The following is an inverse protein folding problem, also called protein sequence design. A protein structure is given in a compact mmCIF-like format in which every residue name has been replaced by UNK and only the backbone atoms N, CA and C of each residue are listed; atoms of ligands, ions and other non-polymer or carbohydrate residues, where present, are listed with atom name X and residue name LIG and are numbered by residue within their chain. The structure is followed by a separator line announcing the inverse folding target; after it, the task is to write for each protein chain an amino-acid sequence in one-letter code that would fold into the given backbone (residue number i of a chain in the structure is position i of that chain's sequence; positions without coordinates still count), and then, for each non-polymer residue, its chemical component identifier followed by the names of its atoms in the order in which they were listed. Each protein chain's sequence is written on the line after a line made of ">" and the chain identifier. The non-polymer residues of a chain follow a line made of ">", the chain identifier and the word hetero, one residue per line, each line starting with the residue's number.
data_IF_303548548074
#
_entry.id   IF_303548548074
#
_cell.length_a   1.000
_cell.length_b   1.000
_cell.length_c   1.000
_cell.angle_alpha   90.00
_cell.angle_beta   90.00
_cell.angle_gamma   90.00
#
_symmetry.space_group_name_H-M   'P 1'
#
loop_
_entity.id
_entity.type
_entity.pdbx_description
1 polymer ?
#
# COMPACT_ATOMS: atom_id res chain seq x y z
N UNK A 1 34.34 53.91 -11.06
CA UNK A 1 32.94 53.08 -12.06
C UNK A 1 32.12 52.75 -11.31
N UNK A 2 31.37 53.06 -10.73
CA UNK A 2 29.99 52.38 -9.61
C UNK A 2 28.85 51.95 -10.33
N UNK A 3 28.85 51.46 -10.60
CA UNK A 3 26.99 51.17 -10.67
C UNK A 3 26.01 50.60 -9.95
N UNK A 4 24.86 51.27 -9.54
CA UNK A 4 24.04 51.02 -8.65
C UNK A 4 23.22 50.51 -9.28
N UNK A 5 22.66 49.28 -9.13
CA UNK A 5 21.35 48.53 -9.66
C UNK A 5 20.59 49.12 -8.77
N UNK A 6 19.22 49.84 -9.48
CA UNK A 6 17.72 49.84 -9.00
C UNK A 6 16.89 49.07 -8.88
N UNK A 7 16.28 48.88 -7.52
CA UNK A 7 15.28 48.03 -7.08
C UNK A 7 13.98 48.47 -7.89
N UNK A 8 13.37 48.05 -8.68
CA UNK A 8 12.03 48.43 -9.03
C UNK A 8 11.25 47.10 -8.37
N UNK A 9 10.46 48.08 -7.46
CA UNK A 9 9.25 48.25 -6.57
C UNK A 9 7.98 47.94 -7.92
N UNK A 10 7.57 46.66 -7.37
CA UNK A 10 6.26 46.30 -7.90
C UNK A 10 5.01 46.17 -7.12
N UNK A 11 4.25 46.64 -6.95
CA UNK A 11 3.14 47.08 -6.31
C UNK A 11 2.16 46.00 -6.20
N UNK A 12 1.43 46.34 -4.81
CA UNK A 12 0.58 44.99 -4.42
C UNK A 12 -0.80 45.82 -4.71
N UNK A 13 -1.61 44.97 -5.28
CA UNK A 13 -2.81 44.87 -5.77
C UNK A 13 -3.80 44.09 -4.57
N UNK A 14 -4.22 44.45 -3.47
CA UNK A 14 -5.16 43.52 -2.81
C UNK A 14 -6.88 43.75 -3.11
N UNK A 15 -6.80 42.65 -4.13
CA UNK A 15 -7.88 42.41 -4.38
C UNK A 15 -8.69 41.60 -3.58
N UNK A 16 -9.93 42.19 -2.64
CA UNK A 16 -10.82 41.89 -1.67
C UNK A 16 -11.86 40.71 -2.46
N UNK A 17 -11.41 39.68 -2.98
CA UNK A 17 -12.15 38.64 -3.21
C UNK A 17 -13.08 38.02 -2.20
N UNK A 18 -14.12 38.22 -1.66
CA UNK A 18 -15.18 37.95 -0.84
C UNK A 18 -15.12 36.31 -0.75
N UNK A 19 -14.84 35.45 -0.88
CA UNK A 19 -14.92 33.98 -0.24
C UNK A 19 -16.32 33.88 0.38
N UNK A 20 -17.50 32.90 -0.48
CA UNK A 20 -18.46 32.85 -0.17
C UNK A 20 -18.66 31.61 1.08
N UNK A 21 -19.25 32.40 2.36
CA UNK A 21 -19.22 32.09 3.50
C UNK A 21 -20.33 30.61 3.46
N UNK A 22 -19.35 29.67 3.38
CA UNK A 22 -20.62 28.33 2.74
C UNK A 22 -20.53 28.50 5.28
N UNK A 23 -21.86 28.06 4.90
CA UNK A 23 -22.58 28.24 6.15
C UNK A 23 -21.87 26.30 6.85
N UNK A 24 -21.49 26.48 7.81
CA UNK A 24 -20.74 25.27 8.85
C UNK A 24 -22.02 24.05 9.11
N UNK A 25 -22.54 23.79 7.74
CA UNK A 25 -23.22 22.24 7.79
C UNK A 25 -21.82 21.07 7.67
N UNK A 26 -21.44 20.38 8.17
CA UNK A 26 -20.63 20.05 8.29
C UNK A 26 -20.24 18.51 7.47
N UNK A 27 -19.79 18.25 6.06
CA UNK A 27 -20.51 17.31 4.82
C UNK A 27 -20.71 16.19 5.58
N UNK A 28 -21.97 15.88 5.15
CA UNK A 28 -22.45 14.90 5.55
C UNK A 28 -21.83 13.77 4.84
N UNK A 29 -21.95 12.17 5.06
CA UNK A 29 -21.34 11.14 4.66
C UNK A 29 -21.46 11.10 2.73
N UNK A 30 -22.62 12.08 2.18
CA UNK A 30 -22.48 11.92 1.14
C UNK A 30 -21.57 13.35 0.36
N UNK A 31 -21.08 14.21 1.53
CA UNK A 31 -20.38 15.29 1.25
C UNK A 31 -18.97 15.26 1.47
N UNK A 32 -18.76 14.16 2.03
CA UNK A 32 -17.33 13.05 2.38
C UNK A 32 -16.88 12.59 1.09
N UNK A 33 -17.83 11.74 0.33
CA UNK A 33 -17.89 10.77 -0.76
C UNK A 33 -17.97 11.72 -2.42
N UNK A 34 -18.55 12.58 -2.10
CA UNK A 34 -18.68 13.27 -3.03
C UNK A 34 -17.39 13.93 -3.62
N UNK A 35 -16.65 14.36 -3.12
CA UNK A 35 -15.10 15.04 -3.85
C UNK A 35 -14.45 13.71 -4.52
N UNK A 36 -14.67 12.72 -4.55
CA UNK A 36 -14.31 10.95 -5.59
C UNK A 36 -15.43 11.20 -6.95
N UNK A 37 -16.16 12.17 -6.83
CA UNK A 37 -17.04 12.15 -8.54
C UNK A 37 -17.00 13.62 -8.74
N UNK A 38 -16.61 14.94 -8.60
CA UNK A 38 -16.99 15.96 -8.66
C UNK A 38 -15.06 16.19 -8.75
N UNK A 39 -14.51 16.56 -10.04
CA UNK A 39 -13.11 17.18 -10.42
C UNK A 39 -13.62 18.54 -10.40
N UNK A 40 -13.46 19.72 -9.50
CA UNK A 40 -12.91 20.74 -9.43
C UNK A 40 -11.56 21.26 -9.69
N UNK A 41 -11.20 21.03 -10.92
CA UNK A 41 -9.97 21.50 -11.51
C UNK A 41 -9.57 22.13 -12.93
N UNK A 42 -9.38 23.16 -12.87
CA UNK A 42 -9.11 23.87 -13.76
C UNK A 42 -7.86 23.81 -14.86
N UNK A 43 -7.04 22.96 -13.99
CA UNK A 43 -5.70 23.17 -13.83
C UNK A 43 -4.82 21.30 -14.11
N UNK A 44 -3.89 21.22 -14.79
CA UNK A 44 -3.35 20.28 -15.09
C UNK A 44 -2.77 19.66 -13.60
N UNK A 45 -2.26 20.66 -12.99
CA UNK A 45 -1.66 20.84 -11.72
C UNK A 45 -2.40 20.67 -10.09
N UNK A 46 -3.34 21.38 -10.31
CA UNK A 46 -4.41 21.05 -9.49
C UNK A 46 -5.18 19.15 -9.39
N UNK A 47 -4.89 19.10 -10.61
CA UNK A 47 -5.74 17.70 -10.64
C UNK A 47 -4.83 16.57 -10.06
N UNK A 48 -3.24 17.10 -10.21
CA UNK A 48 -2.19 16.09 -9.95
C UNK A 48 -2.50 16.08 -8.35
N UNK A 49 -2.36 17.33 -7.99
CA UNK A 49 -2.50 17.72 -6.05
C UNK A 49 -3.63 16.87 -5.46
N UNK A 50 -4.67 16.77 -6.14
CA UNK A 50 -5.96 16.02 -5.38
C UNK A 50 -5.52 14.87 -5.13
N UNK A 51 -4.95 14.52 -6.57
CA UNK A 51 -4.47 12.75 -6.59
C UNK A 51 -3.62 11.96 -5.88
N UNK A 52 -2.58 13.53 -5.68
CA UNK A 52 -1.42 12.80 -4.60
C UNK A 52 -2.21 12.69 -2.74
N UNK A 53 -2.78 13.63 -2.53
CA UNK A 53 -3.73 14.16 -1.56
C UNK A 53 -4.50 13.13 -1.27
N UNK A 54 -5.20 12.41 -2.75
CA UNK A 54 -6.22 11.30 -2.32
C UNK A 54 -5.31 9.92 -1.37
N UNK A 55 -4.35 9.81 -2.48
CA UNK A 55 -3.42 8.60 -2.36
C UNK A 55 -3.03 8.41 -0.71
N UNK A 56 -2.27 9.65 -0.40
CA UNK A 56 -1.69 10.00 0.68
C UNK A 56 -2.77 9.45 2.02
N UNK A 57 -3.66 10.42 1.73
CA UNK A 57 -5.14 10.06 2.86
C UNK A 57 -5.20 9.24 3.16
N UNK A 58 -5.96 8.76 4.33
CA UNK A 58 -6.26 7.53 4.94
C UNK A 58 -7.31 6.69 3.98
N UNK A 59 -8.06 7.26 3.12
CA UNK A 59 -9.21 6.39 2.45
C UNK A 59 -8.01 5.88 1.30
N UNK A 60 -7.28 7.38 0.71
CA UNK A 60 -6.39 6.24 -0.48
C UNK A 60 -5.72 4.91 -0.07
N UNK A 61 -4.93 5.05 1.61
CA UNK A 61 -4.81 3.68 2.19
C UNK A 61 -6.05 2.38 1.99
N UNK A 62 -7.55 2.97 2.33
CA UNK A 62 -7.98 1.96 2.33
C UNK A 62 -8.58 1.32 1.28
N UNK A 63 -8.53 2.29 -0.06
CA UNK A 63 -9.06 1.82 -0.97
C UNK A 63 -7.70 0.70 -1.99
N UNK A 64 -6.48 0.55 -1.44
CA UNK A 64 -5.34 -0.17 -1.79
C UNK A 64 -5.73 -1.49 -1.19
N UNK A 65 -6.67 -1.99 0.12
CA UNK A 65 -7.14 -2.99 0.37
C UNK A 65 -8.78 -3.46 0.21
N UNK A 66 -9.48 -2.32 -1.10
CA UNK A 66 -10.72 -2.88 -1.61
C UNK A 66 -10.76 -3.82 -2.48
N UNK A 67 -9.92 -4.70 -3.33
CA UNK A 67 -9.75 -5.91 -3.96
C UNK A 67 -9.75 -7.42 -2.90
N UNK A 68 -8.95 -6.93 -1.63
CA UNK A 68 -9.28 -8.39 -0.29
C UNK A 68 -10.70 -8.26 -0.15
N UNK A 69 -11.48 -6.41 0.23
CA UNK A 69 -12.64 -6.61 0.67
C UNK A 69 -13.78 -7.04 0.32
N UNK A 70 -13.77 -6.72 -1.26
CA UNK A 70 -14.50 -7.28 -1.91
C UNK A 70 -14.09 -9.12 -2.34
N UNK A 71 -13.57 -9.24 -2.03
CA UNK A 71 -13.29 -10.98 -1.85
C UNK A 71 -14.23 -11.72 -0.63
N UNK A 72 -13.59 -11.00 0.83
CA UNK A 72 -14.14 -11.16 1.78
C UNK A 72 -15.89 -10.75 1.77
N UNK A 73 -15.96 -9.87 1.40
CA UNK A 73 -17.82 -9.76 1.04
C UNK A 73 -18.67 -10.25 0.17
N UNK A 74 -18.17 -10.67 -0.88
CA UNK A 74 -18.83 -11.39 -2.05
C UNK A 74 -18.47 -12.88 -2.61
N UNK A 75 -17.44 -13.36 -1.81
CA UNK A 75 -16.20 -14.52 -2.18
C UNK A 75 -17.39 -15.78 -1.45
N UNK A 76 -18.25 -15.24 -1.03
CA UNK A 76 -18.90 -16.27 -0.08
C UNK A 76 -20.08 -16.80 -1.08
N UNK A 77 -20.71 -16.08 -1.94
CA UNK A 77 -21.62 -15.89 -2.52
C UNK A 77 -21.52 -16.22 -4.04
N UNK A 78 -21.07 -15.33 -4.48
CA UNK A 78 -20.42 -15.32 -6.05
C UNK A 78 -18.96 -15.32 -6.07
N UNK A 79 -18.19 -16.01 -5.67
CA UNK A 79 -16.70 -16.64 -6.06
C UNK A 79 -16.21 -15.49 -7.57
N UNK A 80 -16.87 -16.13 -8.35
CA UNK A 80 -17.01 -15.76 -10.09
C UNK A 80 -16.63 -14.00 -9.96
N UNK A 81 -17.80 -13.24 -9.41
CA UNK A 81 -18.07 -11.96 -9.24
C UNK A 81 -17.10 -11.22 -8.30
N UNK A 82 -16.56 -11.80 -6.91
CA UNK A 82 -15.79 -11.25 -6.21
C UNK A 82 -14.41 -10.96 -6.86
N UNK A 83 -13.82 -12.06 -7.31
CA UNK A 83 -12.29 -12.60 -8.13
C UNK A 83 -12.01 -11.82 -9.15
N UNK A 84 -13.17 -11.56 -10.02
CA UNK A 84 -13.11 -10.60 -11.35
C UNK A 84 -13.23 -8.82 -10.99
N UNK A 85 -13.83 -8.83 -9.86
CA UNK A 85 -13.98 -7.69 -9.27
C UNK A 85 -13.00 -6.99 -8.48
N UNK A 86 -12.30 -7.92 -7.66
CA UNK A 86 -11.04 -7.95 -7.23
C UNK A 86 -9.71 -7.54 -7.92
N UNK A 87 -9.65 -8.75 -9.16
CA UNK A 87 -8.75 -7.47 -10.47
C UNK A 87 -8.83 -6.62 -10.95
N UNK A 88 -10.34 -6.41 -11.13
CA UNK A 88 -10.55 -5.28 -12.08
C UNK A 88 -10.64 -3.78 -10.90
N UNK A 89 -10.74 -4.07 -9.61
CA UNK A 89 -10.27 -3.09 -8.72
C UNK A 89 -8.63 -2.81 -9.00
N UNK A 90 -7.95 -3.95 -8.71
CA UNK A 90 -6.77 -3.95 -8.85
C UNK A 90 -6.04 -3.81 -9.92
N UNK A 91 -6.72 -3.61 -11.46
CA UNK A 91 -6.36 -3.58 -12.32
C UNK A 91 -6.31 -1.92 -12.82
N UNK A 92 -7.57 -0.93 -12.25
CA UNK A 92 -7.65 0.19 -12.00
C UNK A 92 -6.46 1.10 -10.99
N UNK A 93 -6.39 0.28 -9.58
CA UNK A 93 -5.18 0.94 -8.86
C UNK A 93 -4.26 0.98 -9.58
N UNK A 94 -3.50 0.17 -10.32
CA UNK A 94 -2.43 0.14 -10.98
C UNK A 94 -2.49 1.17 -12.29
N UNK A 95 -3.52 1.05 -13.26
CA UNK A 95 -3.63 2.58 -13.84
C UNK A 95 -3.49 4.01 -13.38
N UNK A 96 -4.15 3.87 -11.97
CA UNK A 96 -4.18 5.03 -10.80
C UNK A 96 -2.52 5.58 -10.71
N UNK A 97 -1.87 4.46 -10.00
CA UNK A 97 -0.41 4.32 -9.93
C UNK A 97 0.74 4.57 -11.11
N UNK A 98 0.19 4.20 -12.73
CA UNK A 98 0.91 4.68 -13.55
C UNK A 98 0.63 6.00 -13.98
N UNK A 99 -0.17 6.42 -13.47
CA UNK A 99 -0.85 7.98 -13.85
C UNK A 99 -0.18 8.64 -12.62
N UNK A 100 -0.11 8.61 -11.71
CA UNK A 100 0.58 9.35 -11.09
C UNK A 100 1.97 9.34 -10.88
N UNK A 101 2.64 8.55 -11.24
CA UNK A 101 3.87 8.00 -11.43
C UNK A 101 4.51 9.22 -12.97
N UNK A 102 3.61 9.01 -13.69
CA UNK A 102 3.88 10.67 -14.77
C UNK A 102 4.41 11.66 -13.78
N UNK A 103 3.48 11.82 -13.20
CA UNK A 103 3.74 13.45 -12.68
C UNK A 103 4.93 13.38 -11.44
N UNK A 104 5.06 12.08 -10.66
CA UNK A 104 6.09 11.91 -9.53
C UNK A 104 6.91 11.14 -9.68
N UNK A 105 7.85 11.58 -10.04
CA UNK A 105 8.91 10.72 -10.83
C UNK A 105 9.54 9.85 -9.39
N UNK A 106 9.04 9.87 -8.06
CA UNK A 106 9.72 9.24 -7.43
C UNK A 106 8.81 8.38 -7.20
N UNK A 107 7.94 8.10 -7.55
CA UNK A 107 6.33 6.91 -7.28
C UNK A 107 7.07 6.08 -8.79
N UNK A 108 6.97 5.06 -8.23
CA UNK A 108 7.13 3.63 -9.39
C UNK A 108 6.09 3.59 -10.04
N UNK A 109 5.80 3.91 -11.39
CA UNK A 109 4.80 3.42 -12.48
C UNK A 109 4.00 2.33 -11.98
N UNK A 110 4.66 1.04 -11.64
CA UNK A 110 3.99 -0.16 -11.31
C UNK A 110 4.99 -0.63 -9.69
N UNK A 111 4.19 -0.96 -8.95
CA UNK A 111 4.61 -0.93 -7.57
C UNK A 111 5.00 -2.65 -7.46
N UNK A 112 5.35 -3.22 -7.11
CA UNK A 112 5.78 -4.59 -6.80
C UNK A 112 4.86 -5.68 -6.33
N UNK A 113 4.60 -4.98 -5.53
CA UNK A 113 2.96 -5.87 -4.33
C UNK A 113 2.07 -6.06 -5.75
N UNK A 114 1.49 -4.50 -6.39
CA UNK A 114 0.30 -4.33 -6.75
C UNK A 114 0.64 -4.86 -8.21
N UNK A 115 1.99 -5.26 -8.94
CA UNK A 115 1.67 -6.14 -9.85
C UNK A 115 1.49 -7.50 -9.65
N UNK A 116 2.46 -8.02 -9.07
CA UNK A 116 1.89 -9.31 -8.03
C UNK A 116 0.72 -9.73 -7.64
N UNK A 117 -0.05 -8.83 -7.17
CA UNK A 117 -1.51 -9.22 -6.33
C UNK A 117 -2.88 -9.20 -8.23
N UNK A 118 -2.15 -8.19 -9.12
CA UNK A 118 -2.26 -8.01 -10.02
C UNK A 118 -2.65 -9.92 -10.66
N UNK A 119 -1.55 -9.93 -11.23
CA UNK A 119 -1.10 -11.27 -11.54
C UNK A 119 -1.79 -12.83 -11.01
N UNK A 120 -1.85 -12.10 -9.57
CA UNK A 120 -2.49 -13.80 -8.51
C UNK A 120 -4.23 -13.55 -8.43
N UNK A 121 -4.61 -12.19 -8.83
CA UNK A 121 -6.03 -12.17 -8.74
C UNK A 121 -6.65 -13.12 -10.06
N UNK A 122 -5.85 -11.99 -11.31
CA UNK A 122 -5.93 -12.58 -12.47
C UNK A 122 -5.90 -14.05 -12.76
N UNK A 123 -4.90 -15.11 -12.29
CA UNK A 123 -4.28 -16.03 -12.32
C UNK A 123 -5.63 -17.11 -11.26
N UNK A 124 -6.33 -16.22 -10.31
CA UNK A 124 -7.13 -17.05 -9.72
C UNK A 124 -8.69 -16.83 -10.03
N UNK A 125 -8.73 -15.47 -10.69
CA UNK A 125 -10.49 -15.19 -11.48
C UNK A 125 -10.42 -15.97 -13.11
N UNK A 126 -8.94 -16.58 -13.51
CA UNK A 126 -8.64 -17.29 -14.50
C UNK A 126 -9.66 -19.13 -14.20
N UNK A 127 -8.53 -19.41 -13.23
CA UNK A 127 -8.80 -20.67 -12.39
C UNK A 127 -10.40 -20.91 -11.93
N UNK A 128 -11.08 -20.00 -11.10
CA UNK A 128 -12.74 -19.91 -10.78
C UNK A 128 -13.15 -19.76 -11.93
N UNK A 129 -13.05 -19.31 -13.30
CA UNK A 129 -13.47 -19.21 -14.49
C UNK A 129 -13.69 -20.50 -15.05
N UNK A 130 -12.83 -21.20 -15.07
CA UNK A 130 -12.51 -22.74 -15.76
C UNK A 130 -13.41 -23.71 -15.03
N UNK A 131 -12.81 -23.67 -13.64
CA UNK A 131 -13.35 -24.82 -12.38
C UNK A 131 -14.87 -24.53 -12.90
N UNK A 132 -15.13 -23.36 -12.60
CA UNK A 132 -17.13 -23.04 -12.61
C UNK A 132 -17.37 -23.72 -13.86
N UNK A 133 -16.76 -23.80 -15.04
CA UNK A 133 -17.47 -24.51 -15.86
C UNK A 133 -18.19 -25.98 -16.21
N UNK A 134 -17.29 -26.96 -15.98
CA UNK A 134 -17.41 -28.04 -15.32
C UNK A 134 -18.38 -28.72 -14.54
N UNK A 135 -18.63 -27.99 -13.34
CA UNK A 135 -19.78 -27.98 -12.31
C UNK A 135 -19.41 -27.05 -11.08
N UNK A 136 -20.95 -26.62 -11.26
CA UNK A 136 -21.26 -25.40 -10.14
C UNK A 136 -20.91 -25.73 -8.52
N UNK A 137 -20.94 -26.99 -8.39
CA UNK A 137 -20.72 -27.87 -6.76
C UNK A 137 -19.05 -27.65 -6.57
N UNK A 138 -18.34 -27.90 -7.54
CA UNK A 138 -16.65 -28.22 -7.43
C UNK A 138 -16.20 -27.25 -7.15
N UNK A 139 -16.15 -25.97 -6.97
CA UNK A 139 -15.31 -24.52 -6.45
C UNK A 139 -15.91 -24.63 -5.06
N UNK A 140 -15.17 -25.08 -4.29
CA UNK A 140 -15.29 -25.01 -3.04
C UNK A 140 -14.86 -23.32 -2.79
N UNK A 141 -15.44 -22.21 -2.42
CA UNK A 141 -15.80 -20.91 -1.80
C UNK A 141 -14.47 -20.66 -0.84
N UNK A 142 -14.67 -21.63 0.03
CA UNK A 142 -13.20 -21.51 1.25
C UNK A 142 -12.09 -22.06 0.42
N UNK A 143 -11.61 -22.36 -0.85
CA UNK A 143 -10.00 -22.59 -1.34
C UNK A 143 -9.78 -20.51 -1.56
N UNK A 144 -10.57 -19.61 -1.89
CA UNK A 144 -10.37 -18.40 -2.42
C UNK A 144 -9.40 -17.83 -1.27
N UNK A 145 -10.06 -17.48 0.48
CA UNK A 145 -8.75 -17.57 1.09
C UNK A 145 -7.69 -17.94 1.27
N UNK A 146 -7.46 -19.41 1.29
CA UNK A 146 -6.19 -19.68 1.21
C UNK A 146 -5.38 -19.31 0.41
N UNK A 147 -6.10 -19.06 -1.01
CA UNK A 147 -5.00 -19.15 -2.66
C UNK A 147 -4.71 -17.37 -1.99
N UNK A 148 -5.53 -16.67 -1.67
CA UNK A 148 -5.18 -15.06 -1.40
C UNK A 148 -3.65 -14.75 -0.78
N UNK A 149 -3.99 -15.70 0.91
CA UNK A 149 -2.82 -15.16 1.53
C UNK A 149 -1.50 -15.83 0.91
N UNK A 150 -2.18 -17.04 0.16
CA UNK A 150 -0.85 -17.83 -0.45
C UNK A 150 -0.34 -16.69 -1.45
N UNK A 151 -0.86 -15.69 -2.23
CA UNK A 151 -0.64 -15.62 -3.36
C UNK A 151 0.39 -14.08 -2.09
N UNK A 152 -0.31 -13.12 -1.47
CA UNK A 152 0.36 -12.11 -0.29
C UNK A 152 2.04 -12.49 -0.05
N UNK A 153 1.93 -14.14 0.59
CA UNK A 153 2.80 -14.41 0.78
C UNK A 153 3.62 -15.01 -0.22
N UNK A 154 3.61 -14.83 -1.19
CA UNK A 154 4.32 -15.68 -2.33
C UNK A 154 4.96 -14.19 -3.28
N UNK A 155 4.27 -13.23 -3.38
CA UNK A 155 4.89 -11.93 -3.83
C UNK A 155 5.66 -11.37 -2.59
N UNK A 156 5.23 -11.20 -1.63
CA UNK A 156 6.34 -10.56 -0.24
C UNK A 156 7.60 -11.37 -0.52
N UNK A 157 7.57 -13.29 -0.20
CA UNK A 157 8.96 -14.04 -0.72
C UNK A 157 9.65 -13.64 -1.76
N UNK A 158 8.77 -13.46 -3.02
CA UNK A 158 9.54 -13.31 -4.48
C UNK A 158 10.06 -11.72 -4.54
N UNK A 159 9.53 -10.85 -3.52
CA UNK A 159 10.55 -9.48 -3.49
C UNK A 159 11.39 -9.25 -2.79
N UNK A 160 11.59 -10.07 -1.53
CA UNK A 160 12.50 -10.80 -0.77
C UNK A 160 13.70 -11.31 -1.42
N UNK A 161 13.43 -13.11 -2.44
CA UNK A 161 14.14 -13.16 -3.24
C UNK A 161 14.89 -12.01 -4.40
N UNK A 162 14.56 -11.43 -4.88
CA UNK A 162 14.58 -10.46 -5.71
C UNK A 162 15.73 -8.88 -5.41
N UNK A 163 15.47 -8.99 -3.81
CA UNK A 163 15.94 -7.82 -2.82
C UNK A 163 15.60 -6.61 -3.65
N UNK A 164 14.33 -7.03 -3.61
CA UNK A 164 13.20 -5.49 -4.05
C UNK A 164 12.30 -5.26 -2.97
N UNK A 165 12.74 -5.16 -2.17
CA UNK A 165 11.64 -5.40 -0.77
C UNK A 165 10.42 -4.55 -0.95
N UNK A 166 9.19 -4.76 -1.44
CA UNK A 166 7.93 -4.56 -1.27
C UNK A 166 7.69 -2.83 -0.36
N UNK A 167 8.11 -2.89 0.70
CA UNK A 167 8.06 -1.71 1.53
C UNK A 167 8.83 0.07 1.06
N UNK A 168 9.76 -1.16 0.35
CA UNK A 168 10.43 0.42 -0.52
C UNK A 168 9.37 1.15 -1.15
N UNK A 169 8.77 0.81 -2.06
CA UNK A 169 7.20 1.80 -2.93
C UNK A 169 6.68 2.65 -1.71
N UNK A 170 6.41 1.87 -0.60
CA UNK A 170 5.69 3.17 0.41
C UNK A 170 6.97 3.91 0.93
N UNK A 171 7.85 3.69 1.38
CA UNK A 171 9.36 4.46 1.85
C UNK A 171 9.64 5.23 1.10
N UNK A 172 9.64 5.12 -0.14
CA UNK A 172 10.54 5.82 -1.15
C UNK A 172 9.76 7.65 -1.49
N UNK A 173 8.70 7.54 -1.27
CA UNK A 173 7.70 8.63 -1.60
C UNK A 173 8.24 9.65 -0.50
N UNK A 174 8.36 9.38 0.70
CA UNK A 174 8.58 9.99 1.66
C UNK A 174 9.93 10.12 2.45
N UNK A 175 11.19 9.84 1.10
CA UNK A 175 12.43 10.05 1.36
C UNK A 175 13.39 11.04 0.16
N UNK A 176 14.37 11.82 0.43
CA UNK A 176 14.84 12.79 -0.55
C UNK A 176 15.84 10.96 -1.15
N UNK A 177 16.34 11.08 -2.64
CA UNK A 177 16.86 10.33 -3.70
C UNK A 177 18.26 9.96 -2.83
N UNK A 178 18.41 10.39 -2.45
CA UNK A 178 20.27 10.10 -1.45
C UNK A 178 20.18 9.60 -0.83
N UNK A 179 18.80 9.79 0.24
CA UNK A 179 18.86 8.42 0.93
C UNK A 179 17.98 7.03 0.63
N UNK A 180 17.48 7.61 -0.50
CA UNK A 180 16.55 6.63 -0.71
C UNK A 180 17.59 5.43 -1.75
N UNK A 181 18.95 5.83 -2.03
CA UNK A 181 19.85 4.92 -2.77
C UNK A 181 20.64 4.97 -1.42
N UNK A 182 20.30 4.82 -0.37
CA UNK A 182 21.76 4.67 0.75
C UNK A 182 21.39 2.92 1.26
N UNK A 183 22.12 2.15 1.27
CA UNK A 183 22.18 0.98 2.06
C UNK A 183 21.62 0.80 3.27
N UNK A 184 21.47 1.76 4.31
CA UNK A 184 20.64 1.24 5.54
C UNK A 184 19.55 1.62 5.00
N UNK A 185 19.19 2.56 3.87
CA UNK A 185 17.18 2.30 3.87
C UNK A 185 17.16 1.18 3.27
N UNK A 186 17.74 0.67 1.95
CA UNK A 186 17.31 -0.71 1.77
C UNK A 186 17.94 -2.07 2.73
N UNK A 187 18.50 -1.77 3.42
CA UNK A 187 18.13 -2.53 4.82
C UNK A 187 16.99 -2.54 6.03
N UNK A 188 16.59 -1.64 5.93
CA UNK A 188 15.39 -1.14 6.41
C UNK A 188 14.08 -1.97 6.34
N UNK A 189 14.34 -1.38 4.90
CA UNK A 189 13.27 -1.97 3.89
C UNK A 189 13.10 -3.60 4.30
N UNK A 190 14.10 -3.96 4.06
CA UNK A 190 14.39 -5.48 3.32
C UNK A 190 13.84 -5.88 5.28
N UNK A 191 14.17 -5.36 6.21
CA UNK A 191 13.73 -6.14 7.67
C UNK A 191 12.44 -5.55 7.65
N UNK A 192 11.47 -4.27 7.56
CA UNK A 192 10.36 -4.26 7.55
C UNK A 192 9.67 -5.78 6.58
N UNK A 193 10.21 -5.73 5.41
CA UNK A 193 9.56 -6.55 4.16
C UNK A 193 9.48 -8.27 4.68
N UNK A 194 10.51 -8.60 5.41
CA UNK A 194 10.97 -10.07 6.14
C UNK A 194 9.95 -9.70 7.60
N UNK A 195 9.47 -8.93 8.20
CA UNK A 195 8.48 -8.80 9.24
C UNK A 195 7.38 -9.23 8.44
N UNK A 196 6.78 -8.47 7.72
CA UNK A 196 5.81 -8.54 6.81
C UNK A 196 5.44 -10.30 6.01
N UNK A 197 6.96 -10.81 5.56
CA UNK A 197 6.50 -11.55 5.01
C UNK A 197 6.26 -13.17 6.60
N UNK A 198 6.49 -12.57 7.21
CA UNK A 198 6.68 -13.83 8.68
C UNK A 198 4.88 -13.52 8.80
N UNK A 199 4.29 -12.62 8.87
CA UNK A 199 2.89 -11.99 9.20
C UNK A 199 2.12 -13.07 7.42
N UNK A 200 2.40 -12.85 6.92
CA UNK A 200 1.82 -13.61 5.77
C UNK A 200 1.71 -14.90 5.22
N UNK A 201 3.21 -15.83 6.19
CA UNK A 201 2.99 -16.97 6.08
C UNK A 201 2.47 -17.33 7.31
N UNK A 202 2.12 -16.85 8.68
CA UNK A 202 1.40 -17.42 9.58
C UNK A 202 -0.78 -16.97 9.00
N UNK A 203 -0.82 -16.08 8.37
CA UNK A 203 -1.97 -16.21 7.73
C UNK A 203 -2.27 -16.92 6.50
N UNK A 204 -1.19 -17.58 5.84
CA UNK A 204 -1.22 -18.82 4.85
C UNK A 204 -1.57 -20.12 5.53
N UNK A 205 -0.23 -20.15 5.88
CA UNK A 205 -0.47 -21.35 6.97
C UNK A 205 -2.20 -21.75 7.47
N UNK A 206 -2.77 -20.61 8.63
CA UNK A 206 -3.88 -20.45 9.35
C UNK A 206 -5.38 -20.72 8.19
N UNK A 207 -4.98 -20.01 6.99
CA UNK A 207 -6.04 -19.96 6.17
C UNK A 207 -6.53 -21.64 5.45
N UNK A 208 -4.47 -22.35 5.49
CA UNK A 208 -4.65 -23.46 4.77
C UNK A 208 -5.48 -24.66 5.78
N UNK A 209 -5.19 -24.15 7.29
CA UNK A 209 -5.07 -25.23 8.35
C UNK A 209 -7.24 -25.12 8.50
N UNK A 210 -7.72 -24.15 8.41
CA UNK A 210 -9.05 -23.99 8.29
C UNK A 210 -9.57 -24.63 7.16
N UNK A 211 -9.32 -24.53 6.03
CA UNK A 211 -9.77 -24.91 4.92
C UNK A 211 -10.07 -26.70 5.07
N UNK A 212 -8.42 -27.24 5.55
CA UNK A 212 -8.50 -28.51 6.00
C UNK A 212 -9.87 -28.71 7.07
N UNK A 213 -9.90 -27.91 8.30
CA UNK A 213 -10.80 -28.15 9.26
C UNK A 213 -12.63 -28.07 8.31
N UNK A 214 -12.12 -26.95 7.41
CA UNK A 214 -13.79 -27.07 6.77
C UNK A 214 -14.22 -28.21 6.08
N UNK A 215 -13.63 -28.98 5.61
CA UNK A 215 -13.92 -30.65 5.37
C UNK A 215 -14.86 -31.07 6.22
N UNK A 216 -14.52 -31.37 7.72
CA UNK A 216 -15.36 -31.71 9.01
C UNK A 216 -16.18 -30.97 8.82
N UNK A 217 -16.52 -29.63 9.55
CA UNK A 217 -17.51 -28.89 10.43
C UNK A 217 -17.28 -27.51 9.94
N UNK A 218 -18.27 -27.29 8.97
CA UNK A 218 -18.31 -25.83 7.99
C UNK A 218 -18.29 -24.69 8.94
N UNK A 219 -19.03 -24.75 10.26
CA UNK A 219 -19.26 -23.99 11.13
C UNK A 219 -18.66 -23.81 12.83
N UNK A 220 -17.61 -24.85 12.49
CA UNK A 220 -16.60 -24.59 13.70
C UNK A 220 -16.09 -23.35 13.87
N UNK A 221 -15.91 -22.96 15.23
CA UNK A 221 -15.32 -21.78 15.78
C UNK A 221 -13.65 -21.64 15.29
N UNK A 222 -13.40 -22.91 15.56
CA UNK A 222 -11.69 -23.09 14.59
C UNK A 222 -11.86 -22.22 13.45
N UNK A 223 -12.45 -22.66 12.56
CA UNK A 223 -12.76 -22.46 10.97
C UNK A 223 -12.19 -20.51 10.73
N UNK A 224 -13.60 -20.23 11.79
CA UNK A 224 -13.62 -18.89 12.01
C UNK A 224 -12.61 -17.87 12.35
N UNK A 225 -12.12 -18.62 13.49
CA UNK A 225 -10.85 -18.14 14.17
C UNK A 225 -9.95 -17.78 13.21
N UNK A 226 -9.16 -19.35 12.48
CA UNK A 226 -8.31 -19.56 11.66
C UNK A 226 -8.41 -18.70 10.33
N UNK A 227 -9.63 -18.61 9.74
CA UNK A 227 -10.06 -18.24 8.31
C UNK A 227 -9.99 -16.59 8.40
N UNK A 228 -10.62 -16.29 9.56
CA UNK A 228 -11.10 -14.83 9.22
C UNK A 228 -10.37 -13.71 10.24
N UNK A 229 -10.47 -14.37 12.08
CA UNK A 229 -10.06 -13.29 13.14
C UNK A 229 -8.67 -13.31 13.10
N UNK A 230 -7.89 -14.21 12.52
CA UNK A 230 -6.43 -14.58 12.49
C UNK A 230 -5.83 -13.70 11.98
N UNK A 231 -5.94 -13.72 10.38
CA UNK A 231 -5.45 -12.60 9.54
C UNK A 231 -6.19 -11.23 9.20
N UNK A 232 -6.86 -10.91 9.80
CA UNK A 232 -6.92 -9.81 9.95
C UNK A 232 -6.72 -9.15 11.81
N UNK A 233 -6.36 -9.81 12.50
CA UNK A 233 -5.72 -9.48 13.44
C UNK A 233 -4.13 -9.31 13.43
N UNK A 234 -3.66 -10.47 12.45
CA UNK A 234 -2.26 -10.58 11.98
C UNK A 234 -2.08 -9.02 11.10
N UNK A 235 -3.10 -8.91 10.05
CA UNK A 235 -2.83 -7.58 9.22
C UNK A 235 -2.98 -6.08 10.44
N UNK A 236 -3.73 -6.05 11.20
CA UNK A 236 -3.43 -5.28 12.29
C UNK A 236 -2.39 -4.73 13.24
N UNK A 237 -1.91 -6.18 13.73
CA UNK A 237 -0.54 -5.88 14.19
C UNK A 237 0.05 -5.68 13.37
N UNK A 238 0.47 -5.78 12.27
CA UNK A 238 1.33 -5.95 11.09
C UNK A 238 1.35 -4.17 11.28
N UNK A 239 0.43 -3.62 10.40
CA UNK A 239 0.07 -2.02 10.57
C UNK A 239 0.64 -1.14 11.99
N UNK A 240 0.21 -2.06 13.06
CA UNK A 240 0.73 -1.33 14.20
C UNK A 240 2.18 -1.23 14.59
N UNK A 241 2.75 -2.53 14.33
CA UNK A 241 3.75 -2.84 14.69
C UNK A 241 4.97 -1.77 13.37
N UNK A 242 4.58 -1.89 12.52
CA UNK A 242 5.44 -1.61 11.39
C UNK A 242 6.22 -0.10 11.81
N UNK A 243 5.39 0.80 11.53
CA UNK A 243 6.17 2.45 12.47
C UNK A 243 6.82 2.10 13.30
N UNK A 244 6.44 1.46 14.57
CA UNK A 244 7.39 0.95 15.66
C UNK A 244 8.80 0.40 15.32
N UNK A 245 8.63 -0.39 14.52
CA UNK A 245 9.86 -0.76 13.86
C UNK A 245 10.78 -0.33 12.89
N UNK A 246 10.62 0.83 12.23
CA UNK A 246 10.81 1.59 11.20
C UNK A 246 12.03 2.75 12.00
N UNK A 247 10.80 2.84 13.21
CA UNK A 247 11.90 3.69 13.89
C UNK A 247 13.01 3.54 15.05
N UNK A 248 12.92 1.31 15.23
CA UNK A 248 14.48 1.00 15.89
C UNK A 248 15.00 1.03 14.75
N UNK A 249 14.85 0.63 13.76
CA UNK A 249 15.78 1.14 12.39
C UNK A 249 16.08 1.98 12.20
N UNK A 250 15.71 2.74 12.01
CA UNK A 250 16.33 4.95 12.33
C UNK A 250 17.32 4.98 13.24
N UNK A 251 16.66 4.71 14.50
CA UNK A 251 17.92 4.87 15.56
C UNK A 251 19.52 4.11 15.79
N UNK A 252 18.78 2.56 15.26
CA UNK A 252 20.49 2.19 15.06
C UNK A 252 21.02 2.40 13.76
N UNK A 253 20.26 3.08 12.81
CA UNK A 253 21.25 4.37 11.69
C UNK A 253 22.17 4.92 12.26
N UNK A 254 21.34 5.58 13.03
CA UNK A 254 22.18 7.51 13.31
C UNK A 254 23.15 6.12 14.36
N UNK A 255 22.58 5.53 15.21
CA UNK A 255 23.95 5.47 16.59
C UNK A 255 24.72 4.51 15.49
N UNK A 256 25.09 3.64 14.44
CA UNK A 256 26.27 3.46 13.81
C UNK A 256 27.04 4.39 12.64
N UNK A 257 25.95 5.68 12.37
CA UNK A 257 27.16 6.75 11.89
C UNK A 257 27.86 7.58 13.18
N UNK A 258 26.97 8.13 14.37
CA UNK A 258 27.61 8.37 15.23
C UNK A 258 29.06 7.73 15.79
N UNK A 259 28.76 6.34 15.42
CA UNK A 259 30.17 5.95 16.22
C UNK A 259 31.16 5.77 15.15
N UNK A 260 30.80 5.45 13.82
CA UNK A 260 31.84 5.97 12.68
C UNK A 260 32.17 7.49 12.43
N UNK A 261 31.68 8.65 13.20
CA UNK A 261 32.19 9.84 12.90
C UNK A 261 32.92 9.75 14.22
N UNK A 262 33.16 9.49 15.31
CA UNK A 262 33.58 9.04 16.50
C UNK A 262 35.59 8.89 15.78
N UNK A 263 35.21 7.36 15.13
CA UNK A 263 36.74 7.22 14.90
C UNK A 263 37.67 7.71 14.00
N UNK A 264 37.02 8.09 12.87
CA UNK A 264 37.46 9.35 12.21
C UNK A 264 38.26 10.27 12.64
N UNK A 265 37.78 10.93 13.53
CA UNK A 265 37.92 12.20 14.24
C UNK A 265 39.69 11.50 15.19
N UNK A 266 39.81 10.25 15.49
CA UNK A 266 41.07 9.79 16.56
C UNK A 266 42.34 9.52 15.54
N UNK A 267 41.99 9.03 14.32
CA UNK A 267 43.12 8.77 13.47
C UNK A 267 43.90 9.99 12.53
N UNK A 268 42.80 11.40 12.79
CA UNK A 268 43.17 12.34 11.96
C UNK A 268 44.43 12.82 13.03
N UNK A 269 45.14 13.11 14.28
CA UNK A 269 45.57 13.05 15.32
C UNK A 269 47.04 12.27 15.24
N UNK A 270 48.27 12.68 14.42
CA UNK A 270 49.17 11.95 14.41
C UNK A 270 50.15 12.66 15.59
N UNK A 271 50.29 12.22 16.88
CA UNK A 271 51.06 12.63 17.79
C UNK A 271 52.86 12.73 16.98
#
# INVERSE_FOLDING_TARGET
>A
MSGKMQETSLGGGTGNGETPEFEDGGPGLLGTLLPFIYFPCDSSESRHAYMENLFDSVWGKVLTFLPFILIMAIGCNHALAATWSAFGVELLLIFASIYRSRYNKFVPAIMFLDGGLCLGFLGQAIAVSVLWGDNRQTYNCSLISPVNTSILFGVTLLSMILCVPFTMQFARAHVPEEVAKSSSFLMGNQIMTGFWLVLFAIMSAATWCAYAFYRNNRRSVEYIILATVLPIVLVLVGGILTPKLADVVRKQAKAKRAAKSGMNNEEDNPI
#
